data_IF_294429143708
#
_entry.id   IF_294429143708
#
_cell.length_a   1.000
_cell.length_b   1.000
_cell.length_c   1.000
_cell.angle_alpha   90.00
_cell.angle_beta   90.00
_cell.angle_gamma   90.00
#
_symmetry.space_group_name_H-M   'P 1'
#
loop_
_entity.id
_entity.type
_entity.pdbx_description
1 polymer ?
#
# COMPACT_ATOMS: atom_id res chain seq x y z
N UNK A 1 -32.71 -0.13 10.02
CA UNK A 1 -31.64 0.28 10.95
C UNK A 1 -30.67 0.05 10.44
N UNK A 2 -30.10 1.14 10.30
CA UNK A 2 -28.50 0.91 10.09
C UNK A 2 -27.99 -0.09 9.93
N UNK A 3 -27.14 -0.75 9.29
CA UNK A 3 -26.67 -1.61 8.97
C UNK A 3 -25.32 -1.95 8.53
N UNK A 4 -24.04 -2.38 9.81
CA UNK A 4 -22.83 -2.06 8.65
C UNK A 4 -22.30 -3.74 8.43
N UNK A 5 -21.53 -3.85 6.87
CA UNK A 5 -21.19 -5.01 6.70
C UNK A 5 -19.56 -4.63 6.25
N UNK A 6 -19.04 -5.67 6.65
CA UNK A 6 -17.56 -5.81 7.11
C UNK A 6 -16.44 -6.90 6.04
N UNK A 7 -15.80 -6.59 5.37
CA UNK A 7 -15.04 -7.71 4.24
C UNK A 7 -14.19 -7.73 5.00
N UNK A 8 -13.57 -8.84 5.40
CA UNK A 8 -12.13 -8.74 6.36
C UNK A 8 -11.80 -10.48 6.49
N UNK A 9 -10.53 -10.63 5.53
CA UNK A 9 -10.02 -10.08 4.74
C UNK A 9 -10.10 -9.97 3.00
N UNK A 10 -10.17 -8.65 2.41
CA UNK A 10 -10.49 -8.25 1.40
C UNK A 10 -9.60 -9.55 0.60
N UNK A 11 -10.22 -10.32 -0.27
CA UNK A 11 -9.54 -11.65 -1.40
C UNK A 11 -9.12 -11.07 -2.64
N UNK A 12 -8.02 -12.22 -3.08
CA UNK A 12 -7.73 -11.77 -4.22
C UNK A 12 -6.98 -10.39 -4.65
N UNK A 13 -6.67 -9.51 -3.77
CA UNK A 13 -5.56 -8.36 -3.97
C UNK A 13 -4.02 -8.76 -3.29
N UNK A 14 -3.63 -8.01 -3.62
CA UNK A 14 -2.21 -7.70 -2.87
C UNK A 14 -2.11 -7.23 -1.61
N UNK A 15 -1.28 -7.88 -0.73
CA UNK A 15 -1.39 -7.21 1.01
C UNK A 15 -2.77 -7.31 1.50
N UNK A 16 -2.76 -5.78 2.43
CA UNK A 16 -3.67 -6.62 3.54
C UNK A 16 -4.85 -5.49 3.47
N UNK A 17 -5.75 -5.62 3.47
CA UNK A 17 -7.45 -4.87 3.51
C UNK A 17 -8.50 -5.12 4.28
N UNK A 18 -9.17 -4.12 4.75
CA UNK A 18 -10.21 -4.19 5.17
C UNK A 18 -11.76 -3.35 4.82
N UNK A 19 -12.57 -3.52 4.29
CA UNK A 19 -13.61 -2.61 3.45
C UNK A 19 -14.75 -2.98 5.00
N UNK A 20 -15.43 -1.65 5.26
CA UNK A 20 -16.74 -1.53 5.89
C UNK A 20 -17.54 -0.42 5.05
N UNK A 21 -18.45 -1.36 5.06
CA UNK A 21 -19.98 -0.33 4.23
C UNK A 21 -21.18 -0.10 5.02
N UNK A 22 -21.62 1.23 5.27
CA UNK A 22 -22.83 1.33 6.11
C UNK A 22 -23.68 1.38 5.30
N UNK A 23 -24.55 1.06 5.78
CA UNK A 23 -26.04 0.97 4.55
C UNK A 23 -27.35 1.52 5.78
N UNK A 24 -28.36 2.45 5.01
CA UNK A 24 -29.09 3.20 5.16
C UNK A 24 -30.38 2.54 5.88
N UNK A 25 -31.37 2.85 6.12
CA UNK A 25 -32.87 2.13 6.61
C UNK A 25 -33.52 1.90 5.11
N UNK A 26 -33.27 1.99 4.09
CA UNK A 26 -33.71 1.38 3.11
C UNK A 26 -32.84 0.49 1.92
N UNK A 27 -31.59 0.14 3.25
CA UNK A 27 -30.79 -1.23 2.48
C UNK A 27 -29.94 -0.16 1.92
N UNK A 28 -29.68 1.21 1.35
CA UNK A 28 -28.84 1.41 0.24
C UNK A 28 -27.60 1.77 1.30
N UNK A 29 -26.24 1.94 0.10
CA UNK A 29 -24.71 2.20 0.45
C UNK A 29 -25.11 3.69 1.29
N UNK A 30 -25.04 4.14 2.03
CA UNK A 30 -24.95 5.43 2.34
C UNK A 30 -23.26 6.26 2.89
N UNK A 31 -22.02 5.63 3.25
CA UNK A 31 -20.59 5.40 3.18
C UNK A 31 -20.00 4.00 3.55
N UNK A 32 -18.38 4.22 2.34
CA UNK A 32 -18.16 2.89 2.55
C UNK A 32 -16.53 3.55 2.55
N UNK A 33 -15.38 2.42 3.39
CA UNK A 33 -14.12 2.88 3.83
C UNK A 33 -13.51 1.67 3.85
N UNK A 34 -12.23 2.01 2.82
CA UNK A 34 -11.01 0.92 2.66
C UNK A 34 -10.21 1.07 3.51
N UNK A 35 -9.56 0.04 4.06
CA UNK A 35 -8.52 0.25 5.37
C UNK A 35 -7.32 -0.51 4.66
N UNK A 36 -6.24 -0.08 4.81
CA UNK A 36 -4.97 -0.38 4.59
C UNK A 36 -4.70 -0.85 5.98
N UNK A 37 -4.45 -2.10 6.32
CA UNK A 37 -4.48 -2.54 7.81
C UNK A 37 -3.03 -2.56 8.30
N UNK A 38 -1.92 -2.53 7.22
CA UNK A 38 -0.42 -2.78 7.25
C UNK A 38 0.14 -1.58 7.19
N UNK A 39 1.44 -1.78 7.75
CA UNK A 39 2.25 -0.54 7.82
C UNK A 39 3.98 -1.40 7.87
N UNK A 40 4.81 -0.86 7.22
CA UNK A 40 5.93 -1.11 7.25
C UNK A 40 7.01 0.00 7.73
N UNK A 41 6.97 1.26 7.23
CA UNK A 41 8.01 2.52 7.13
C UNK A 41 8.90 2.38 6.63
N UNK A 42 8.80 1.77 5.11
CA UNK A 42 10.15 2.07 4.16
C UNK A 42 10.95 3.14 4.44
N UNK A 43 9.96 4.62 4.00
CA UNK A 43 10.68 5.57 3.97
C UNK A 43 11.89 6.08 5.17
N UNK A 44 11.32 5.58 6.59
CA UNK A 44 12.10 6.09 7.66
C UNK A 44 13.27 5.00 7.62
N UNK A 45 12.96 4.10 7.21
CA UNK A 45 13.97 2.88 7.88
C UNK A 45 14.94 3.03 6.55
N UNK A 46 14.61 3.45 5.60
CA UNK A 46 15.74 4.12 4.37
C UNK A 46 16.42 4.78 5.30
N UNK A 47 16.16 6.24 5.69
CA UNK A 47 17.16 7.13 6.12
C UNK A 47 18.18 6.60 6.37
N UNK A 48 19.44 7.43 6.25
CA UNK A 48 21.12 7.59 6.50
C UNK A 48 21.56 6.07 5.70
N UNK A 49 21.04 5.41 4.80
CA UNK A 49 21.40 3.99 4.25
C UNK A 49 22.10 4.51 2.92
N UNK A 50 22.76 4.52 2.05
CA UNK A 50 23.25 4.55 0.96
C UNK A 50 21.90 4.52 -0.08
N UNK A 51 22.69 5.12 -1.34
CA UNK A 51 21.40 5.52 -2.16
C UNK A 51 21.52 4.28 -3.31
N UNK A 52 22.79 3.64 -3.31
CA UNK A 52 23.10 2.32 -3.96
C UNK A 52 22.24 1.34 -3.50
N UNK A 53 21.76 1.16 -2.23
CA UNK A 53 21.57 -0.02 -1.37
C UNK A 53 19.80 -0.01 -2.14
N UNK A 54 19.25 1.72 -2.71
CA UNK A 54 17.60 1.69 -2.76
C UNK A 54 16.98 1.11 -3.47
N UNK A 55 17.28 0.28 -4.61
CA UNK A 55 16.53 -0.33 -5.73
C UNK A 55 16.51 -1.80 -5.25
N UNK A 56 17.73 -2.23 -4.37
CA UNK A 56 17.50 -3.41 -3.79
C UNK A 56 16.26 -3.28 -2.48
N UNK A 57 16.09 -2.36 -1.99
CA UNK A 57 15.46 -2.42 -0.83
C UNK A 57 13.96 -1.99 -1.16
N UNK A 58 13.61 -0.89 -2.15
CA UNK A 58 12.76 -0.82 -1.94
C UNK A 58 12.19 -1.39 -3.07
N UNK A 59 12.51 -2.05 -4.37
CA UNK A 59 11.51 -3.52 -4.63
C UNK A 59 11.27 -4.45 -3.86
N UNK A 60 11.48 -4.57 -2.32
CA UNK A 60 10.63 -5.15 -1.48
C UNK A 60 9.72 -4.30 -0.72
N UNK A 61 8.88 -3.74 -1.31
CA UNK A 61 7.79 -2.98 -1.19
C UNK A 61 6.82 -3.21 -1.41
N UNK A 62 6.48 -4.43 -2.63
CA UNK A 62 5.38 -4.96 -3.27
C UNK A 62 6.33 -6.14 -4.33
N UNK A 63 5.14 -7.50 -4.39
CA UNK A 63 6.24 -8.58 -4.22
C UNK A 63 5.64 -8.70 -5.98
N UNK A 64 4.45 -7.95 -5.90
CA UNK A 64 3.66 -7.90 -7.48
C UNK A 64 4.20 -7.09 -8.34
N UNK A 65 4.39 -5.68 -8.04
CA UNK A 65 5.57 -4.64 -8.54
C UNK A 65 6.94 -4.81 -8.53
N UNK A 66 7.45 -5.59 -8.08
CA UNK A 66 9.14 -5.25 -7.47
C UNK A 66 10.02 -4.10 -8.89
N UNK A 67 9.76 -5.07 -9.76
CA UNK A 67 10.11 -3.89 -10.75
C UNK A 67 10.04 -2.70 -11.20
N UNK A 68 8.96 -2.58 -10.90
CA UNK A 68 8.18 -0.83 -10.88
C UNK A 68 9.48 0.33 -10.03
N UNK A 69 9.07 -0.54 -8.54
CA UNK A 69 10.17 -0.31 -7.43
C UNK A 69 11.41 0.09 -7.84
N UNK A 70 12.30 -1.07 -8.02
CA UNK A 70 13.58 -0.68 -8.39
C UNK A 70 13.58 0.08 -9.61
N UNK A 71 13.16 -0.13 -10.83
CA UNK A 71 13.77 1.12 -11.85
C UNK A 71 12.77 2.38 -11.24
N UNK A 72 12.36 2.61 -9.93
CA UNK A 72 12.05 4.12 -9.96
C UNK A 72 13.22 5.14 -9.04
N UNK A 73 13.50 3.77 -8.17
CA UNK A 73 14.70 4.23 -6.85
C UNK A 73 16.34 4.14 -8.04
N UNK A 74 16.40 2.86 -9.06
CA UNK A 74 17.45 3.39 -10.12
C UNK A 74 16.97 4.59 -10.90
N UNK A 75 16.18 5.14 -11.27
CA UNK A 75 16.13 6.80 -11.96
C UNK A 75 16.31 7.50 -10.87
N UNK A 76 15.36 7.39 -9.88
CA UNK A 76 16.14 8.65 -8.30
C UNK A 76 17.79 8.78 -8.56
N UNK A 77 18.25 7.74 -8.29
CA UNK A 77 20.04 7.11 -8.35
C UNK A 77 20.43 7.78 -9.26
N UNK A 78 20.19 7.79 -10.70
CA UNK A 78 20.44 8.39 -12.01
C UNK A 78 20.69 9.96 -11.76
N UNK A 79 19.10 10.38 -11.55
CA UNK A 79 19.21 11.64 -10.86
C UNK A 79 19.98 12.34 -9.71
N UNK A 80 20.45 11.81 -9.36
CA UNK A 80 21.57 12.21 -7.78
C UNK A 80 23.03 12.04 -8.63
N UNK A 81 23.33 11.47 -9.43
CA UNK A 81 24.76 11.43 -9.71
C UNK A 81 24.90 12.44 -11.13
N UNK A 82 23.85 12.32 -11.95
CA UNK A 82 24.14 12.85 -13.22
C UNK A 82 23.89 12.95 -14.42
#
# INVERSE_FOLDING_TARGET
MSRTLVIDPVTRIEGHAKITIQLDDAGQVNDARFHVTEFRGFEKFCEGRSFWEMPGITARVCGICPVSHLMASSKAGDAILG
#
